data_IF_835563145958
#
_entry.id   IF_835563145958
#
_cell.length_a   1.000
_cell.length_b   1.000
_cell.length_c   1.000
_cell.angle_alpha   90.00
_cell.angle_beta   90.00
_cell.angle_gamma   90.00
#
_symmetry.space_group_name_H-M   'P 1'
#
loop_
_entity.id
_entity.type
_entity.pdbx_description
1 polymer ?
#
# COMPACT_ATOMS: atom_id res chain seq x y z
N UNK A 1 13.25 20.99 24.88
CA UNK A 1 12.46 20.12 23.61
C UNK A 1 13.16 19.43 22.48
N UNK A 2 13.26 18.17 22.66
CA UNK A 2 14.54 17.53 21.62
C UNK A 2 13.59 17.21 20.28
N UNK A 3 14.47 18.45 20.12
CA UNK A 3 13.98 18.13 18.22
C UNK A 3 14.92 17.23 17.59
N UNK A 4 14.36 15.82 17.38
CA UNK A 4 14.85 14.74 17.53
C UNK A 4 15.12 14.87 15.76
N UNK A 5 16.47 15.02 15.30
CA UNK A 5 16.61 15.00 13.78
C UNK A 5 15.97 13.47 13.32
N UNK A 6 14.64 13.70 12.88
CA UNK A 6 14.65 12.34 12.01
C UNK A 6 15.84 12.18 10.92
N UNK A 7 15.86 11.11 10.78
CA UNK A 7 16.78 10.69 9.15
C UNK A 7 16.46 11.93 8.15
N UNK A 8 17.18 12.50 7.27
CA UNK A 8 17.03 12.91 6.17
C UNK A 8 16.55 12.06 4.72
N UNK A 9 15.57 11.69 5.46
CA UNK A 9 13.98 11.08 4.46
C UNK A 9 14.10 12.04 3.71
N UNK A 10 14.30 12.28 2.22
CA UNK A 10 13.75 13.40 1.34
C UNK A 10 12.32 13.32 1.47
N UNK A 11 11.73 14.44 1.34
CA UNK A 11 10.46 14.76 0.77
C UNK A 11 9.47 13.55 0.35
N UNK A 12 10.66 12.91 -0.76
CA UNK A 12 10.14 12.64 -1.98
C UNK A 12 10.10 10.96 -1.24
N UNK A 13 11.10 10.50 -0.42
CA UNK A 13 11.00 9.26 0.32
C UNK A 13 9.76 9.34 1.29
N UNK A 14 9.48 10.24 2.47
CA UNK A 14 8.55 10.01 2.82
C UNK A 14 7.25 10.25 1.64
N UNK A 15 6.50 10.62 0.61
CA UNK A 15 5.55 11.01 0.14
C UNK A 15 5.69 9.17 -0.95
N UNK A 16 6.93 8.30 -1.02
CA UNK A 16 6.63 7.04 -1.32
C UNK A 16 6.27 6.08 -0.51
N UNK A 17 6.54 6.38 1.21
CA UNK A 17 6.32 5.57 2.09
C UNK A 17 5.19 5.94 2.04
N UNK A 18 4.38 6.87 2.22
CA UNK A 18 2.97 6.78 2.62
C UNK A 18 2.20 6.55 1.36
N UNK A 19 2.58 6.43 -0.12
CA UNK A 19 1.94 6.46 -1.04
C UNK A 19 1.94 4.90 -1.13
N UNK A 20 2.76 4.40 -0.88
CA UNK A 20 2.98 2.65 -0.38
C UNK A 20 1.99 1.81 0.63
N UNK A 21 2.34 2.51 2.22
CA UNK A 21 1.20 2.07 3.08
C UNK A 21 -0.28 2.10 2.99
N UNK A 22 -0.52 3.64 2.15
CA UNK A 22 -1.97 3.62 1.74
C UNK A 22 -2.73 2.98 0.54
N UNK A 23 -1.44 2.37 -0.14
CA UNK A 23 -2.28 1.54 -1.32
C UNK A 23 -2.51 0.48 -0.51
N UNK A 24 -1.33 -0.38 -0.14
CA UNK A 24 -1.47 -1.84 0.95
C UNK A 24 -2.82 -1.55 1.59
N UNK A 25 -2.92 -0.67 2.57
CA UNK A 25 -3.87 -0.55 3.58
C UNK A 25 -5.36 -0.55 2.77
N UNK A 26 -5.70 0.09 1.76
CA UNK A 26 -6.88 0.32 1.05
C UNK A 26 -6.87 -1.60 -0.36
N UNK A 27 -6.35 -1.75 -0.17
CA UNK A 27 -5.82 -3.64 -0.87
C UNK A 27 -6.08 -4.37 -0.01
N UNK A 28 -6.06 -4.26 1.31
CA UNK A 28 -6.21 -5.07 2.73
C UNK A 28 -7.78 -4.34 2.98
N UNK A 29 -8.24 -3.66 3.25
CA UNK A 29 -9.36 -3.24 3.69
C UNK A 29 -10.55 -3.78 2.43
N UNK A 30 -10.16 -4.14 1.45
CA UNK A 30 -10.74 -4.83 0.22
C UNK A 30 -10.62 -6.26 0.04
N UNK A 31 -10.10 -6.97 1.13
CA UNK A 31 -9.55 -8.55 0.55
C UNK A 31 -9.15 -8.67 -0.60
N UNK A 32 -8.50 -7.86 -0.67
CA UNK A 32 -6.86 -7.58 -1.80
C UNK A 32 -8.09 -7.79 -3.52
N UNK A 33 -9.06 -7.02 -3.40
CA UNK A 33 -9.70 -7.07 -4.24
C UNK A 33 -9.10 -5.71 -5.14
N UNK A 34 -8.18 -5.75 -5.95
CA UNK A 34 -8.05 -4.74 -6.82
C UNK A 34 -9.17 -3.42 -7.46
N UNK A 35 -9.91 -4.27 -7.93
CA UNK A 35 -11.18 -3.43 -8.58
C UNK A 35 -11.76 -2.37 -7.53
N UNK A 36 -12.37 -2.64 -6.75
CA UNK A 36 -12.93 -2.38 -5.09
C UNK A 36 -11.78 -1.28 -4.60
N UNK A 37 -10.61 -1.60 -4.37
CA UNK A 37 -9.46 -1.16 -3.97
C UNK A 37 -9.24 0.73 -4.44
N UNK A 38 -9.22 0.30 -6.09
CA UNK A 38 -8.82 1.23 -7.08
C UNK A 38 -10.95 2.27 -6.80
N UNK A 39 -11.46 2.04 -6.75
CA UNK A 39 -13.03 2.56 -6.18
C UNK A 39 -13.17 3.33 -5.35
N UNK A 40 -11.65 2.78 -3.87
CA UNK A 40 -12.03 3.58 -3.10
C UNK A 40 -11.11 4.29 -2.84
N UNK A 41 -10.22 4.26 -3.55
CA UNK A 41 -8.94 5.03 -3.70
C UNK A 41 -9.94 6.47 -4.65
N UNK A 42 -10.67 6.23 -5.18
CA UNK A 42 -10.84 7.35 -6.50
C UNK A 42 -10.03 6.88 -7.68
N UNK A 43 -9.55 6.12 -8.23
CA UNK A 43 -8.47 6.32 -9.34
C UNK A 43 -8.89 4.90 -10.09
N UNK A 44 -8.59 5.50 -11.40
CA UNK A 44 -8.58 4.09 -12.53
C UNK A 44 -7.70 3.09 -11.81
N UNK A 45 -8.41 2.10 -12.12
CA UNK A 45 -7.80 0.16 -11.57
C UNK A 45 -6.54 0.55 -13.25
N UNK A 46 -6.21 1.25 -13.79
CA UNK A 46 -4.74 1.14 -14.33
C UNK A 46 -3.59 2.12 -13.58
N UNK A 47 -4.30 3.56 -13.30
CA UNK A 47 -3.47 3.84 -12.35
C UNK A 47 -3.17 3.43 -11.27
N UNK A 48 -4.15 2.78 -10.23
CA UNK A 48 -3.87 1.73 -9.46
C UNK A 48 -2.22 0.59 -9.59
N UNK A 49 -2.72 -0.41 -10.20
CA UNK A 49 -1.44 -0.74 -10.87
C UNK A 49 -0.13 -0.25 -11.34
N UNK A 50 -0.27 0.82 -12.01
CA UNK A 50 1.23 1.36 -12.18
C UNK A 50 1.51 2.02 -10.92
N UNK A 51 0.73 2.10 -9.99
CA UNK A 51 1.29 3.23 -8.91
C UNK A 51 1.72 1.79 -7.90
N UNK A 52 1.72 0.55 -7.60
CA UNK A 52 1.82 -0.47 -7.35
C UNK A 52 3.30 -0.96 -8.12
N UNK A 53 3.41 -0.65 -9.00
CA UNK A 53 4.69 -1.01 -10.03
C UNK A 53 5.40 -0.17 -9.20
N UNK A 54 4.94 0.86 -9.22
CA UNK A 54 6.05 2.12 -8.97
C UNK A 54 7.04 1.79 -7.83
N UNK A 55 5.86 1.66 -6.65
CA UNK A 55 6.12 1.22 -5.16
C UNK A 55 6.40 0.04 -4.91
N UNK A 56 6.75 -0.70 -5.20
CA UNK A 56 7.11 -2.14 -5.58
C UNK A 56 5.92 -3.20 -4.55
N UNK A 57 4.93 -3.00 -4.57
CA UNK A 57 3.57 -3.53 -4.20
C UNK A 57 3.33 -4.93 -4.76
N UNK A 58 3.07 -5.83 -3.79
CA UNK A 58 3.20 -7.43 -4.46
C UNK A 58 1.98 -7.75 -3.86
N UNK A 59 1.21 -7.83 -4.33
CA UNK A 59 0.10 -9.28 -3.29
C UNK A 59 0.62 -10.61 -3.06
N UNK A 60 1.14 -10.54 -1.67
CA UNK A 60 1.29 -11.83 -1.37
C UNK A 60 -0.18 -12.72 -0.68
N UNK A 61 -0.34 -13.69 -2.05
CA UNK A 61 -1.11 -14.02 -0.62
C UNK A 61 -0.51 -14.48 0.27
N UNK A 62 -1.65 -13.98 1.72
CA UNK A 62 -1.59 -14.97 2.47
C UNK A 62 -2.34 -16.34 2.61
N UNK A 63 -1.90 -17.06 2.34
CA UNK A 63 -2.92 -18.69 2.58
C UNK A 63 -2.35 -18.94 3.58
N UNK A 64 -3.42 -17.65 4.67
CA UNK A 64 -3.22 -18.75 5.99
C UNK A 64 -4.28 -20.31 6.00
N UNK A 65 -3.52 -21.43 6.01
CA UNK A 65 -4.22 -22.62 5.62
C UNK A 65 -5.15 -22.56 7.06
N UNK A 66 -6.11 -22.45 7.37
CA UNK A 66 -6.72 -22.81 8.44
C UNK A 66 -6.43 -24.49 9.05
N UNK A 67 -5.69 -24.87 9.40
CA UNK A 67 -5.37 -26.24 10.07
C UNK A 67 -6.96 -26.01 11.26
N UNK A 68 -7.69 -26.66 10.93
CA UNK A 68 -8.58 -27.47 11.58
C UNK A 68 -8.15 -27.70 12.62
N UNK A 69 -8.29 -28.01 13.79
CA UNK A 69 -8.22 -29.12 14.75
C UNK A 69 -9.15 -29.84 15.00
#
# INVERSE_FOLDING_TARGET
MLCQTQHDQSLKDAKTNFEKAYIEQAIEANDCRLRKAAEALDIHYSALLTKMKRNGISLKRHMEATHGS
#
